data_IF_985813245419
#
_entry.id   IF_985813245419
#
_cell.length_a   1.000
_cell.length_b   1.000
_cell.length_c   1.000
_cell.angle_alpha   90.00
_cell.angle_beta   90.00
_cell.angle_gamma   90.00
#
_symmetry.space_group_name_H-M   'P 1'
#
loop_
_entity.id
_entity.type
_entity.pdbx_description
1 polymer ?
2 non-polymer ?
3 water ?
#
# COMPACT_ATOMS: atom_id res chain seq x y z
N UNK A 5 20.63 -0.47 -0.16
CA UNK A 5 20.71 0.92 -0.71
C UNK A 5 19.56 1.82 -0.21
N UNK A 6 18.63 1.23 0.54
CA UNK A 6 17.50 2.00 1.05
C UNK A 6 17.91 2.71 2.34
N UNK A 7 17.80 4.03 2.35
CA UNK A 7 18.21 4.83 3.49
C UNK A 7 17.02 5.27 4.36
N UNK A 8 15.81 5.25 3.82
CA UNK A 8 14.63 5.66 4.57
C UNK A 8 13.42 4.89 4.07
N UNK A 9 12.47 4.59 4.95
CA UNK A 9 11.12 4.13 4.58
C UNK A 9 10.09 5.07 5.22
N UNK A 10 9.15 5.62 4.44
CA UNK A 10 8.13 6.50 5.01
C UNK A 10 7.10 5.66 5.77
N UNK A 11 6.40 6.28 6.73
CA UNK A 11 5.30 5.56 7.43
C UNK A 11 4.28 5.03 6.44
N UNK A 12 4.02 5.77 5.37
CA UNK A 12 2.99 5.43 4.35
C UNK A 12 3.41 4.14 3.63
N UNK A 13 4.69 4.00 3.29
CA UNK A 13 5.18 2.79 2.59
C UNK A 13 5.09 1.62 3.56
N UNK A 14 5.41 1.83 4.85
CA UNK A 14 5.32 0.71 5.79
C UNK A 14 3.87 0.21 5.96
N UNK A 15 2.94 1.14 6.15
CA UNK A 15 1.51 0.78 6.23
C UNK A 15 1.00 0.13 4.95
N UNK A 16 1.39 0.70 3.81
CA UNK A 16 0.95 0.16 2.50
C UNK A 16 1.50 -1.26 2.31
N UNK A 17 2.76 -1.47 2.71
CA UNK A 17 3.40 -2.76 2.53
C UNK A 17 2.74 -3.81 3.41
N UNK A 18 2.38 -3.45 4.65
CA UNK A 18 1.60 -4.40 5.49
C UNK A 18 0.27 -4.73 4.84
N UNK A 19 -0.36 -3.75 4.19
CA UNK A 19 -1.68 -4.02 3.58
C UNK A 19 -1.52 -5.02 2.44
N UNK A 20 -0.42 -4.89 1.70
CA UNK A 20 -0.22 -5.71 0.49
C UNK A 20 -0.08 -7.18 0.85
N UNK A 21 0.46 -7.44 2.04
CA UNK A 21 0.75 -8.83 2.47
C UNK A 21 -0.04 -9.27 3.70
N UNK A 22 -1.04 -8.47 4.06
CA UNK A 22 -1.98 -8.83 5.12
C UNK A 22 -1.23 -9.09 6.43
N UNK A 23 -0.29 -8.22 6.79
CA UNK A 23 0.39 -8.34 8.10
C UNK A 23 -0.16 -7.32 9.12
N UNK A 24 -0.35 -7.71 10.37
CA UNK A 24 -0.61 -6.76 11.44
C UNK A 24 0.72 -6.17 11.91
N UNK A 25 0.64 -5.11 12.72
CA UNK A 25 1.87 -4.50 13.26
C UNK A 25 2.67 -5.51 14.08
N UNK A 26 1.96 -6.29 14.91
CA UNK A 26 2.56 -7.29 15.79
C UNK A 26 3.29 -8.36 14.94
N UNK A 27 2.65 -8.77 13.84
CA UNK A 27 3.23 -9.76 12.94
C UNK A 27 4.49 -9.22 12.27
N UNK A 28 4.44 -7.99 11.74
CA UNK A 28 5.63 -7.37 11.12
C UNK A 28 6.73 -7.30 12.17
N UNK A 29 6.36 -6.92 13.37
CA UNK A 29 7.39 -6.81 14.42
C UNK A 29 8.05 -8.18 14.69
N UNK A 30 7.23 -9.23 14.74
CA UNK A 30 7.78 -10.56 14.98
C UNK A 30 8.78 -10.96 13.88
N UNK A 31 8.40 -10.75 12.60
CA UNK A 31 9.30 -11.00 11.47
C UNK A 31 10.56 -10.15 11.42
N UNK A 32 10.45 -8.91 11.87
CA UNK A 32 11.57 -7.96 11.81
C UNK A 32 12.45 -8.09 13.05
N UNK A 33 12.02 -8.83 14.07
CA UNK A 33 12.79 -8.95 15.33
C UNK A 33 12.81 -7.65 16.15
N UNK A 34 11.70 -6.94 16.15
CA UNK A 34 11.57 -5.58 16.79
C UNK A 34 10.35 -5.63 17.68
N UNK A 35 10.26 -4.79 18.71
CA UNK A 35 9.03 -4.80 19.56
C UNK A 35 7.86 -4.10 18.86
N UNK A 36 6.63 -4.52 19.13
CA UNK A 36 5.51 -3.93 18.36
C UNK A 36 5.37 -2.44 18.59
N UNK A 37 5.60 -1.96 19.83
CA UNK A 37 5.49 -0.50 19.98
C UNK A 37 6.41 0.30 19.05
N UNK A 38 7.55 -0.29 18.67
CA UNK A 38 8.48 0.41 17.75
C UNK A 38 7.85 0.55 16.35
N UNK A 39 7.27 -0.55 15.87
CA UNK A 39 6.54 -0.49 14.64
C UNK A 39 5.37 0.49 14.70
N UNK A 40 4.61 0.45 15.80
CA UNK A 40 3.43 1.33 15.92
C UNK A 40 3.88 2.81 15.89
N UNK A 41 4.98 3.09 16.56
CA UNK A 41 5.47 4.45 16.64
C UNK A 41 6.03 4.93 15.31
N UNK A 42 6.73 4.05 14.58
CA UNK A 42 7.13 4.30 13.21
C UNK A 42 5.94 4.64 12.31
N UNK A 43 4.90 3.82 12.32
CA UNK A 43 3.74 4.12 11.49
C UNK A 43 3.00 5.40 11.83
N UNK A 44 3.08 5.85 13.09
CA UNK A 44 2.48 7.14 13.49
C UNK A 44 3.30 8.34 13.04
N UNK A 45 4.49 8.07 12.51
CA UNK A 45 5.37 9.16 12.06
C UNK A 45 6.17 9.73 13.21
N UNK A 46 6.23 9.03 14.34
CA UNK A 46 6.85 9.64 15.54
C UNK A 46 8.36 9.44 15.59
N UNK A 47 8.83 8.43 14.84
CA UNK A 47 10.25 8.04 14.78
C UNK A 47 10.58 7.56 13.36
N UNK A 48 11.83 7.73 12.92
CA UNK A 48 12.28 7.20 11.60
C UNK A 48 13.20 6.02 11.80
N UNK A 49 12.85 4.83 11.28
CA UNK A 49 13.79 3.73 11.46
C UNK A 49 15.09 3.91 10.66
N UNK A 50 16.14 3.46 11.31
CA UNK A 50 17.51 3.58 10.79
C UNK A 50 18.20 2.24 10.98
N UNK A 51 19.37 2.08 10.38
CA UNK A 51 20.27 1.01 10.76
C UNK A 51 19.65 -0.39 10.68
N UNK A 52 19.94 -1.22 11.68
CA UNK A 52 19.47 -2.60 11.69
C UNK A 52 17.94 -2.70 11.71
N UNK A 53 17.26 -1.78 12.41
CA UNK A 53 15.77 -1.79 12.37
C UNK A 53 15.21 -1.59 10.97
N UNK A 54 15.76 -0.62 10.26
CA UNK A 54 15.27 -0.35 8.90
C UNK A 54 15.56 -1.59 8.06
N UNK A 55 16.77 -2.10 8.15
CA UNK A 55 17.14 -3.29 7.35
C UNK A 55 16.20 -4.46 7.65
N UNK A 56 15.89 -4.67 8.94
CA UNK A 56 15.09 -5.85 9.33
C UNK A 56 13.67 -5.72 8.84
N UNK A 57 13.15 -4.49 8.84
CA UNK A 57 11.81 -4.25 8.27
C UNK A 57 11.75 -4.52 6.78
N UNK A 58 12.74 -4.02 6.02
CA UNK A 58 12.78 -4.25 4.57
C UNK A 58 12.85 -5.78 4.27
N UNK A 59 13.71 -6.47 5.00
CA UNK A 59 13.91 -7.90 4.79
C UNK A 59 12.61 -8.67 5.10
N UNK A 60 11.91 -8.27 6.17
CA UNK A 60 10.63 -8.96 6.50
C UNK A 60 9.63 -8.81 5.36
N UNK A 61 9.55 -7.59 4.80
CA UNK A 61 8.67 -7.43 3.62
C UNK A 61 9.12 -8.24 2.41
N UNK A 62 10.43 -8.23 2.13
CA UNK A 62 10.95 -8.99 0.99
C UNK A 62 10.65 -10.49 1.20
N UNK A 63 10.77 -10.96 2.44
CA UNK A 63 10.47 -12.37 2.72
C UNK A 63 9.00 -12.69 2.49
N UNK A 64 8.15 -11.68 2.52
CA UNK A 64 6.70 -11.87 2.24
C UNK A 64 6.36 -11.64 0.77
N UNK A 65 7.38 -11.43 -0.05
CA UNK A 65 7.19 -11.42 -1.50
C UNK A 65 7.07 -10.03 -2.11
N UNK A 66 7.33 -8.98 -1.33
CA UNK A 66 7.45 -7.64 -1.94
C UNK A 66 8.86 -7.36 -2.46
N UNK A 67 8.94 -6.61 -3.55
CA UNK A 67 10.22 -6.09 -4.01
C UNK A 67 10.11 -4.57 -4.04
N UNK A 68 11.12 -3.92 -3.51
CA UNK A 68 11.12 -2.46 -3.52
C UNK A 68 12.00 -1.93 -4.65
N UNK A 69 11.57 -0.82 -5.22
CA UNK A 69 12.39 -0.08 -6.15
C UNK A 69 12.91 1.15 -5.42
N UNK A 70 14.22 1.32 -5.49
CA UNK A 70 14.91 2.39 -4.75
C UNK A 70 15.52 3.43 -5.67
N UNK A 71 15.36 4.69 -5.31
CA UNK A 71 16.08 5.78 -6.00
C UNK A 71 16.47 6.88 -5.00
N UNK A 72 17.71 7.35 -5.11
CA UNK A 72 18.23 8.32 -4.17
C UNK A 72 18.10 7.88 -2.72
N UNK A 73 18.09 6.56 -2.49
CA UNK A 73 17.98 6.04 -1.14
C UNK A 73 16.54 5.92 -0.65
N UNK A 74 15.58 6.33 -1.46
CA UNK A 74 14.17 6.32 -1.06
C UNK A 74 13.46 5.23 -1.82
N UNK A 75 12.39 4.72 -1.25
CA UNK A 75 11.57 3.75 -1.96
C UNK A 75 10.58 4.53 -2.85
N UNK A 76 10.59 4.25 -4.15
CA UNK A 76 9.68 4.93 -5.06
C UNK A 76 8.59 4.00 -5.64
N UNK A 77 8.69 2.72 -5.29
CA UNK A 77 7.83 1.70 -5.88
C UNK A 77 7.88 0.40 -5.13
N UNK A 78 6.81 -0.39 -5.31
CA UNK A 78 6.71 -1.69 -4.67
C UNK A 78 6.13 -2.65 -5.71
N UNK A 79 6.79 -3.78 -5.89
CA UNK A 79 6.27 -4.83 -6.76
C UNK A 79 5.78 -5.97 -5.90
N UNK A 80 4.72 -6.62 -6.37
CA UNK A 80 4.29 -7.84 -5.72
C UNK A 80 4.75 -9.02 -6.57
N UNK A 81 5.33 -10.03 -5.94
CA UNK A 81 5.76 -11.24 -6.67
C UNK A 81 4.63 -12.26 -6.85
N UNK B 4 -9.62 1.18 -19.82
CA UNK B 4 -8.15 0.96 -19.72
C UNK B 4 -7.82 -0.54 -19.67
N UNK B 5 -6.65 -0.89 -19.15
CA UNK B 5 -6.12 -2.24 -19.29
C UNK B 5 -6.15 -3.06 -17.99
N UNK B 6 -6.47 -2.40 -16.88
CA UNK B 6 -6.62 -3.11 -15.62
C UNK B 6 -8.03 -3.70 -15.52
N UNK B 7 -8.12 -5.00 -15.28
CA UNK B 7 -9.41 -5.69 -15.27
C UNK B 7 -9.92 -5.96 -13.83
N UNK B 8 -9.01 -5.88 -12.84
CA UNK B 8 -9.37 -6.15 -11.45
C UNK B 8 -8.50 -5.35 -10.50
N UNK B 9 -8.97 -5.18 -9.28
CA UNK B 9 -8.12 -4.61 -8.23
C UNK B 9 -8.46 -5.39 -6.97
N UNK B 10 -7.44 -5.97 -6.33
CA UNK B 10 -7.67 -6.78 -5.13
C UNK B 10 -7.91 -5.84 -3.93
N UNK B 11 -8.51 -6.40 -2.85
CA UNK B 11 -8.70 -5.64 -1.63
C UNK B 11 -7.36 -5.11 -1.15
N UNK B 12 -6.34 -5.94 -1.26
CA UNK B 12 -4.98 -5.59 -0.77
C UNK B 12 -4.47 -4.35 -1.48
N UNK B 13 -4.61 -4.32 -2.81
CA UNK B 13 -4.14 -3.16 -3.57
C UNK B 13 -4.96 -1.91 -3.26
N UNK B 14 -6.28 -2.04 -3.07
CA UNK B 14 -7.08 -0.87 -2.68
C UNK B 14 -6.61 -0.26 -1.34
N UNK B 15 -6.48 -1.14 -0.36
CA UNK B 15 -6.09 -0.73 0.98
C UNK B 15 -4.69 -0.15 0.98
N UNK B 16 -3.77 -0.81 0.29
CA UNK B 16 -2.38 -0.30 0.19
C UNK B 16 -2.33 1.09 -0.49
N UNK B 17 -3.12 1.25 -1.54
CA UNK B 17 -3.10 2.48 -2.32
C UNK B 17 -3.62 3.62 -1.46
N UNK B 18 -4.68 3.37 -0.69
CA UNK B 18 -5.15 4.43 0.24
C UNK B 18 -4.08 4.79 1.26
N UNK B 19 -3.35 3.80 1.78
CA UNK B 19 -2.32 4.09 2.77
C UNK B 19 -1.16 4.91 2.18
N UNK B 20 -0.82 4.65 0.93
CA UNK B 20 0.31 5.37 0.29
C UNK B 20 0.02 6.85 0.17
N UNK B 21 -1.22 7.19 -0.17
CA UNK B 21 -1.56 8.61 -0.34
C UNK B 21 -2.44 9.21 0.76
N UNK B 22 -2.44 8.60 1.95
CA UNK B 22 -3.16 9.08 3.13
C UNK B 22 -4.62 9.44 2.79
N UNK B 23 -5.31 8.56 2.09
CA UNK B 23 -6.74 8.79 1.76
C UNK B 23 -7.65 8.02 2.73
N UNK B 24 -8.65 8.67 3.32
CA UNK B 24 -9.67 7.88 4.01
C UNK B 24 -10.61 7.23 2.98
N UNK B 25 -11.37 6.25 3.47
CA UNK B 25 -12.41 5.66 2.64
C UNK B 25 -13.41 6.69 2.13
N UNK B 26 -13.79 7.64 2.99
CA UNK B 26 -14.78 8.68 2.62
C UNK B 26 -14.22 9.59 1.52
N UNK B 27 -12.92 9.91 1.61
CA UNK B 27 -12.35 10.78 0.57
C UNK B 27 -12.19 10.00 -0.75
N UNK B 28 -11.80 8.73 -0.70
CA UNK B 28 -11.74 7.94 -1.93
C UNK B 28 -13.14 7.84 -2.54
N UNK B 29 -14.12 7.62 -1.69
CA UNK B 29 -15.50 7.48 -2.20
C UNK B 29 -15.91 8.76 -2.94
N UNK B 30 -15.65 9.90 -2.33
CA UNK B 30 -15.99 11.17 -2.93
C UNK B 30 -15.23 11.41 -4.25
N UNK B 31 -13.92 11.14 -4.27
CA UNK B 31 -13.17 11.35 -5.52
C UNK B 31 -13.69 10.46 -6.63
N UNK B 32 -14.01 9.22 -6.28
CA UNK B 32 -14.45 8.26 -7.29
C UNK B 32 -15.94 8.32 -7.61
N UNK B 33 -16.72 9.04 -6.83
CA UNK B 33 -18.20 9.10 -7.04
C UNK B 33 -18.88 7.78 -6.74
N UNK B 34 -18.44 7.13 -5.69
CA UNK B 34 -18.96 5.80 -5.29
C UNK B 34 -19.40 5.89 -3.83
N UNK B 35 -20.42 5.12 -3.44
CA UNK B 35 -20.92 5.18 -2.06
C UNK B 35 -19.80 4.70 -1.10
N UNK B 36 -19.69 5.32 0.08
CA UNK B 36 -18.64 4.89 1.05
C UNK B 36 -18.77 3.39 1.42
N UNK B 37 -20.01 2.91 1.65
CA UNK B 37 -20.05 1.49 2.04
C UNK B 37 -19.64 0.55 0.89
N UNK B 38 -19.78 1.01 -0.36
CA UNK B 38 -19.32 0.22 -1.49
C UNK B 38 -17.79 0.15 -1.47
N UNK B 39 -17.14 1.29 -1.23
CA UNK B 39 -15.71 1.28 -1.02
C UNK B 39 -15.35 0.28 0.09
N UNK B 40 -16.08 0.33 1.20
CA UNK B 40 -15.78 -0.59 2.32
C UNK B 40 -15.97 -2.04 1.86
N UNK B 41 -17.00 -2.30 1.03
CA UNK B 41 -17.18 -3.69 0.50
C UNK B 41 -16.02 -4.14 -0.39
N UNK B 42 -15.48 -3.25 -1.23
CA UNK B 42 -14.34 -3.61 -2.06
C UNK B 42 -13.12 -3.97 -1.19
N UNK B 43 -12.91 -3.21 -0.12
CA UNK B 43 -11.73 -3.45 0.73
C UNK B 43 -11.83 -4.68 1.59
N UNK B 44 -13.03 -5.18 1.85
CA UNK B 44 -13.19 -6.44 2.61
C UNK B 44 -13.42 -7.61 1.66
N UNK B 45 -13.42 -7.36 0.35
CA UNK B 45 -13.59 -8.44 -0.64
C UNK B 45 -15.04 -8.93 -0.71
N UNK B 46 -16.01 -8.14 -0.23
CA UNK B 46 -17.44 -8.53 -0.28
C UNK B 46 -18.00 -8.32 -1.67
N UNK B 47 -17.43 -7.35 -2.39
CA UNK B 47 -17.67 -7.19 -3.81
C UNK B 47 -16.38 -6.94 -4.55
N UNK B 48 -16.37 -7.21 -5.85
CA UNK B 48 -15.18 -6.89 -6.63
C UNK B 48 -15.47 -5.64 -7.46
N UNK B 49 -14.56 -4.67 -7.50
CA UNK B 49 -14.80 -3.55 -8.41
C UNK B 49 -14.63 -3.92 -9.89
N UNK B 50 -15.59 -3.47 -10.70
CA UNK B 50 -15.59 -3.73 -12.13
C UNK B 50 -16.10 -2.47 -12.86
N UNK B 51 -16.00 -2.45 -14.19
CA UNK B 51 -16.61 -1.40 -15.00
C UNK B 51 -16.21 0.01 -14.60
N UNK B 52 -17.18 0.89 -14.52
CA UNK B 52 -16.90 2.29 -14.19
C UNK B 52 -16.45 2.49 -12.73
N UNK B 53 -16.90 1.62 -11.81
CA UNK B 53 -16.43 1.73 -10.41
C UNK B 53 -14.92 1.50 -10.37
N UNK B 54 -14.44 0.49 -11.11
CA UNK B 54 -13.00 0.15 -11.12
C UNK B 54 -12.22 1.29 -11.79
N UNK B 55 -12.68 1.74 -12.95
CA UNK B 55 -12.01 2.85 -13.67
C UNK B 55 -11.92 4.11 -12.80
N UNK B 56 -13.01 4.44 -12.11
CA UNK B 56 -13.02 5.65 -11.22
C UNK B 56 -12.04 5.52 -10.04
N UNK B 57 -11.92 4.33 -9.46
CA UNK B 57 -11.02 4.18 -8.31
C UNK B 57 -9.59 4.29 -8.84
N UNK B 58 -9.31 3.67 -9.99
CA UNK B 58 -7.96 3.77 -10.57
C UNK B 58 -7.62 5.23 -10.84
N UNK B 59 -8.53 5.97 -11.46
CA UNK B 59 -8.26 7.35 -11.82
C UNK B 59 -8.01 8.16 -10.54
N UNK B 60 -8.79 7.90 -9.48
CA UNK B 60 -8.66 8.64 -8.19
C UNK B 60 -7.24 8.44 -7.66
N UNK B 61 -6.75 7.19 -7.68
CA UNK B 61 -5.38 6.93 -7.21
C UNK B 61 -4.32 7.54 -8.11
N UNK B 62 -4.52 7.48 -9.42
CA UNK B 62 -3.55 8.09 -10.30
C UNK B 62 -3.55 9.60 -10.05
N UNK B 63 -4.72 10.19 -9.78
CA UNK B 63 -4.74 11.63 -9.53
C UNK B 63 -4.01 12.03 -8.25
N UNK B 64 -3.81 11.06 -7.37
CA UNK B 64 -3.10 11.27 -6.11
C UNK B 64 -1.62 10.93 -6.26
N UNK B 65 -1.22 10.61 -7.49
CA UNK B 65 0.18 10.44 -7.83
C UNK B 65 0.68 9.01 -7.83
N UNK B 66 -0.24 8.04 -7.82
CA UNK B 66 0.15 6.65 -7.92
C UNK B 66 0.21 6.25 -9.39
N UNK B 67 1.10 5.35 -9.76
CA UNK B 67 1.10 4.77 -11.10
C UNK B 67 1.18 3.25 -11.00
N UNK B 68 0.19 2.59 -11.54
CA UNK B 68 0.09 1.15 -11.44
C UNK B 68 0.78 0.47 -12.59
N UNK B 69 1.50 -0.62 -12.32
CA UNK B 69 2.12 -1.41 -13.36
C UNK B 69 1.17 -2.60 -13.58
N UNK B 70 0.78 -2.80 -14.83
CA UNK B 70 -0.22 -3.80 -15.22
C UNK B 70 0.45 -4.88 -16.05
N UNK B 71 0.07 -6.13 -15.82
CA UNK B 71 0.55 -7.19 -16.66
C UNK B 71 -0.62 -8.16 -16.76
N UNK B 72 -1.03 -8.51 -17.98
CA UNK B 72 -2.15 -9.43 -18.16
C UNK B 72 -3.42 -8.99 -17.46
N UNK B 73 -3.59 -7.69 -17.26
CA UNK B 73 -4.82 -7.13 -16.72
C UNK B 73 -4.82 -6.96 -15.21
N UNK B 74 -3.75 -7.44 -14.59
CA UNK B 74 -3.63 -7.38 -13.15
C UNK B 74 -2.53 -6.42 -12.76
N UNK B 75 -2.72 -5.75 -11.65
CA UNK B 75 -1.74 -4.84 -11.10
C UNK B 75 -0.64 -5.66 -10.39
N UNK B 76 0.61 -5.44 -10.76
CA UNK B 76 1.74 -6.20 -10.24
C UNK B 76 2.70 -5.28 -9.45
N UNK B 77 2.46 -3.98 -9.53
CA UNK B 77 3.34 -2.98 -8.92
C UNK B 77 2.67 -1.61 -8.80
N UNK B 78 3.16 -0.84 -7.83
CA UNK B 78 2.73 0.55 -7.65
C UNK B 78 3.96 1.45 -7.53
N UNK B 79 4.04 2.48 -8.38
CA UNK B 79 5.07 3.54 -8.31
C UNK B 79 4.46 4.79 -7.68
N UNK B 80 5.24 5.48 -6.86
CA UNK B 80 4.75 6.70 -6.20
C UNK B 80 5.46 7.81 -6.96
N UNK B 81 4.69 8.69 -7.60
CA UNK B 81 5.30 9.84 -8.26
C UNK B 81 5.07 11.08 -7.43
X LIG C 1 -1.39 -9.66 15.30
X LIG C 1 -0.57 -10.74 15.81
X LIG C 1 -2.25 -8.96 16.34
X LIG C 1 -3.01 -7.94 15.72
X LIG C 1 -3.24 -9.84 17.09
X LIG C 1 -2.60 -10.83 17.89
#
# INVERSE_FOLDING_TARGET
MIQNHIKNMTPEICKASRALVNLTQKELALMAGIATPTIADFERGARKPHGNNLRSIIIAFENKGLDFVEEGGEIIGIFIRRKNVRAEESIDLSGHGSH
MIQNHIKNMTPEICKASRALVNLTQKELALMAGIATPTIADFERGARKPHGNNLRSIIIAFENKGLDFVEEGGEIIGIFIRRKNVRAEESIDLSGHGSH
GOL C1 O1 C2 O2 C3 O3
#
